data_IF_246784497459
#
_entry.id   IF_246784497459
#
_cell.length_a   1.000
_cell.length_b   1.000
_cell.length_c   1.000
_cell.angle_alpha   90.00
_cell.angle_beta   90.00
_cell.angle_gamma   90.00
#
_symmetry.space_group_name_H-M   'P 1'
#
loop_
_entity.id
_entity.type
_entity.pdbx_description
1 polymer ?
#
# COMPACT_ATOMS: atom_id res chain seq x y z
N UNK A 1 -13.64 -2.40 21.33
CA UNK A 1 -12.62 -1.19 21.47
C UNK A 1 -11.33 -1.30 20.85
N UNK A 2 -11.05 -0.49 20.03
CA UNK A 2 -10.33 -0.34 19.57
C UNK A 2 -9.11 0.77 20.09
N UNK A 3 -7.90 0.32 19.79
CA UNK A 3 -6.67 1.11 21.08
C UNK A 3 -6.38 2.14 20.10
N UNK A 4 -6.28 3.52 20.65
CA UNK A 4 -6.11 4.70 20.12
C UNK A 4 -4.48 4.55 18.98
N UNK A 5 -3.70 3.91 19.78
CA UNK A 5 -2.06 3.92 19.05
C UNK A 5 -2.12 2.76 18.32
N UNK A 6 -3.05 1.95 17.20
CA UNK A 6 -2.96 1.18 17.11
C UNK A 6 -3.41 1.66 15.16
N UNK A 7 -4.26 3.08 15.58
CA UNK A 7 -4.64 3.89 14.36
C UNK A 7 -3.14 4.33 13.44
N UNK A 8 -2.18 5.14 14.62
CA UNK A 8 -0.77 5.21 13.78
C UNK A 8 0.48 4.95 14.78
N UNK A 9 0.97 4.26 14.19
CA UNK A 9 2.30 3.41 14.33
C UNK A 9 3.26 4.52 14.68
N UNK A 10 4.37 4.10 15.70
CA UNK A 10 5.70 4.76 16.19
C UNK A 10 6.40 4.52 14.85
N UNK A 11 6.30 3.01 14.36
CA UNK A 11 7.00 2.80 13.49
C UNK A 11 6.32 3.05 12.15
N UNK A 12 6.58 3.10 10.83
CA UNK A 12 5.86 2.09 9.72
C UNK A 12 6.04 1.52 9.56
N UNK A 13 5.23 0.38 10.62
CA UNK A 13 5.15 -1.28 10.26
C UNK A 13 3.59 -1.49 10.35
N UNK A 14 3.04 -2.01 9.70
CA UNK A 14 1.72 -2.70 9.69
C UNK A 14 1.70 -3.99 9.35
N UNK A 15 1.00 -4.65 10.40
CA UNK A 15 0.28 -6.25 9.81
C UNK A 15 -0.78 -5.69 9.15
N UNK A 16 -1.15 -6.65 7.88
CA UNK A 16 -1.80 -7.04 7.04
C UNK A 16 -2.27 -8.09 6.90
N UNK A 17 -4.02 -8.11 6.89
CA UNK A 17 -4.61 -9.58 6.42
C UNK A 17 -5.46 -8.89 5.67
N UNK A 18 -4.91 -9.86 4.27
CA UNK A 18 -5.44 -9.51 3.22
C UNK A 18 -5.57 -10.71 2.11
N UNK A 19 -7.03 -10.74 2.05
CA UNK A 19 -7.69 -12.13 1.83
C UNK A 19 -7.49 -13.54 2.07
N UNK A 20 -7.29 -13.25 3.60
CA UNK A 20 -7.37 -14.82 4.41
C UNK A 20 -5.75 -14.62 4.63
N UNK A 21 -4.55 -13.99 4.30
CA UNK A 21 -3.58 -13.87 4.41
C UNK A 21 -2.66 -13.10 5.25
N UNK A 22 -2.12 -13.44 5.92
CA UNK A 22 -1.21 -12.39 6.86
C UNK A 22 -0.09 -11.90 6.08
N UNK A 23 0.71 -10.45 6.51
CA UNK A 23 1.96 -10.22 6.04
C UNK A 23 2.35 -9.09 6.83
N UNK A 24 3.67 -8.30 6.43
CA UNK A 24 4.02 -7.45 7.08
C UNK A 24 4.28 -6.47 5.99
N UNK A 25 3.75 -5.06 6.27
CA UNK A 25 4.03 -3.92 5.29
C UNK A 25 4.98 -2.92 6.10
N UNK A 26 6.02 -2.22 5.11
CA UNK A 26 6.91 -1.33 6.02
C UNK A 26 7.52 -0.41 5.29
N UNK A 27 7.85 0.59 5.84
CA UNK A 27 9.24 2.12 6.15
C UNK A 27 10.50 1.09 6.42
N UNK A 28 11.52 1.66 5.93
CA UNK A 28 12.88 1.77 6.51
C UNK A 28 12.95 3.49 7.16
N UNK A 29 12.74 4.44 6.54
CA UNK A 29 12.94 5.39 6.99
C UNK A 29 11.42 5.51 8.65
N UNK A 30 12.31 5.95 9.54
CA UNK A 30 11.28 5.76 10.75
C UNK A 30 10.47 6.92 10.79
N UNK A 31 10.94 8.26 10.21
CA UNK A 31 10.38 9.51 9.80
C UNK A 31 9.35 9.59 9.03
N UNK A 32 9.12 8.74 8.26
CA UNK A 32 7.96 8.70 7.26
C UNK A 32 6.53 8.84 8.06
N UNK A 33 6.38 8.70 9.14
CA UNK A 33 4.71 8.79 9.85
C UNK A 33 5.21 10.03 10.37
N UNK A 34 6.36 10.83 10.63
CA UNK A 34 6.40 12.14 11.60
C UNK A 34 6.70 13.52 10.71
N UNK A 35 7.27 13.51 9.36
CA UNK A 35 7.55 14.47 8.56
C UNK A 35 6.70 14.21 7.33
N UNK A 36 5.31 15.18 7.46
CA UNK A 36 4.30 15.50 6.05
C UNK A 36 5.56 15.23 4.61
N UNK A 37 6.67 15.91 4.91
CA UNK A 37 7.42 16.07 3.62
C UNK A 37 7.97 14.23 2.89
N UNK A 38 8.40 13.91 3.49
CA UNK A 38 8.85 12.24 3.54
C UNK A 38 7.23 11.28 3.68
N UNK A 39 6.28 11.53 3.64
CA UNK A 39 5.22 11.01 3.46
C UNK A 39 4.48 11.52 1.86
N UNK A 40 5.51 12.44 1.25
CA UNK A 40 4.65 12.61 0.22
C UNK A 40 5.12 11.73 -1.19
N UNK A 41 6.40 11.39 -0.81
CA UNK A 41 6.78 10.06 -1.84
C UNK A 41 7.64 9.15 -0.71
N UNK A 42 7.76 7.84 -0.81
CA UNK A 42 8.32 7.21 0.01
C UNK A 42 8.00 5.95 -0.64
N UNK A 43 8.80 5.27 0.38
CA UNK A 43 9.25 3.31 -0.21
C UNK A 43 8.72 2.66 1.04
N UNK A 44 7.79 1.72 0.45
CA UNK A 44 7.23 0.45 1.28
C UNK A 44 8.10 -0.72 0.88
N UNK A 45 8.32 -1.87 1.77
CA UNK A 45 8.31 -2.92 1.70
C UNK A 45 7.00 -4.07 1.46
N UNK A 46 6.63 -5.15 1.18
CA UNK A 46 5.29 -5.83 1.62
C UNK A 46 6.40 -7.78 1.46
N UNK A 47 6.09 -8.09 2.59
CA UNK A 47 6.35 -9.72 3.06
C UNK A 47 5.12 -10.44 3.59
N UNK A 48 5.21 -11.55 2.69
CA UNK A 48 3.92 -12.37 3.24
C UNK A 48 3.99 -14.03 3.53
N UNK A 49 5.69 -13.94 3.47
CA UNK A 49 5.92 -15.51 3.50
C UNK A 49 5.53 -16.62 2.82
N UNK A 50 5.00 -16.02 1.67
CA UNK A 50 5.05 -17.27 0.70
C UNK A 50 6.31 -17.48 -0.08
N UNK A 51 6.30 -19.11 -0.59
CA UNK A 51 7.72 -19.57 -1.20
C UNK A 51 7.14 -18.75 -3.03
N UNK A 52 6.20 -18.33 -3.42
CA UNK A 52 5.98 -17.62 -4.76
C UNK A 52 6.49 -16.39 -4.37
N UNK A 53 7.15 -15.81 -3.07
CA UNK A 53 7.48 -14.18 -3.28
C UNK A 53 9.53 -14.13 -3.26
N UNK A 54 9.81 -14.75 -4.47
CA UNK A 54 11.07 -14.94 -4.51
C UNK A 54 11.38 -13.46 -4.37
N UNK A 55 11.76 -12.26 -5.18
CA UNK A 55 11.88 -11.12 -5.23
C UNK A 55 11.24 -10.06 -3.69
N UNK A 56 11.74 -9.09 -3.35
CA UNK A 56 11.70 -8.10 -2.45
C UNK A 56 10.35 -6.94 -3.09
N UNK A 57 9.14 -7.47 -2.76
CA UNK A 57 7.99 -5.95 -3.04
C UNK A 57 8.59 -5.15 -2.86
N UNK A 58 9.42 -4.30 -3.25
CA UNK A 58 9.43 -3.05 -3.16
C UNK A 58 8.32 -2.29 -3.56
N UNK A 59 7.74 -1.17 -2.98
CA UNK A 59 6.77 -0.32 -3.46
C UNK A 59 7.20 0.92 -3.27
N UNK A 60 7.17 1.82 -4.54
CA UNK A 60 6.93 3.67 -4.50
C UNK A 60 5.52 4.05 -4.21
N UNK A 61 5.43 4.74 -3.47
CA UNK A 61 4.34 5.03 -3.04
C UNK A 61 4.37 7.11 -3.16
N UNK A 62 3.10 7.42 -3.38
CA UNK A 62 2.98 9.02 -4.46
C UNK A 62 1.53 9.36 -3.85
N UNK A 63 1.59 10.13 -2.48
CA UNK A 63 0.49 10.78 -2.03
C UNK A 63 -0.14 12.20 -3.00
N UNK A 64 0.21 12.54 -3.54
CA UNK A 64 0.29 14.03 -4.37
C UNK A 64 -0.17 13.71 -5.27
N UNK A 65 -0.25 12.82 -5.77
CA UNK A 65 -0.59 11.91 -7.51
C UNK A 65 -2.26 12.07 -7.11
N UNK A 66 -3.10 12.67 -7.59
CA UNK A 66 -4.55 12.31 -7.58
C UNK A 66 -5.04 11.43 -8.95
N UNK A 67 -4.24 10.96 -9.82
CA UNK A 67 -5.17 10.19 -10.60
C UNK A 67 -5.80 8.94 -10.39
N UNK A 68 -5.93 8.28 -9.16
CA UNK A 68 -6.80 7.18 -8.66
C UNK A 68 -8.34 7.22 -9.15
N UNK A 69 -8.85 8.55 -9.11
CA UNK A 69 -10.17 8.57 -8.67
C UNK A 69 -10.86 9.14 -10.37
N UNK A 70 -9.50 9.18 -11.36
CA UNK A 70 -10.00 10.04 -12.92
C UNK A 70 -10.30 8.85 -13.64
N UNK A 71 -10.95 7.69 -13.38
CA UNK A 71 -11.64 6.84 -14.65
C UNK A 71 -13.32 6.69 -13.91
N UNK A 72 -14.47 8.09 -13.81
CA UNK A 72 -15.48 7.70 -14.47
C UNK A 72 -15.99 7.34 -15.27
N UNK A 73 -15.12 6.94 -16.68
CA UNK A 73 -15.70 6.11 -17.92
C UNK A 73 -14.83 4.82 -18.23
N UNK A 74 -15.23 3.76 -17.08
CA UNK A 74 -15.17 2.56 -17.25
C UNK A 74 -16.70 2.03 -17.07
N UNK A 75 -16.74 2.05 -18.72
CA UNK A 75 -17.78 0.92 -19.33
C UNK A 75 -18.29 0.12 -18.72
N UNK A 76 -19.31 -0.05 -17.37
CA UNK A 76 -20.22 -1.33 -17.01
C UNK A 76 -19.57 -2.63 -17.69
N UNK A 77 -19.42 -2.72 -19.48
CA UNK A 77 -19.24 -3.88 -19.79
C UNK A 77 -17.63 -3.96 -19.80
N UNK A 78 -16.53 -3.32 -19.64
CA UNK A 78 -15.34 -3.52 -18.74
C UNK A 78 -15.14 -4.24 -17.70
N UNK A 79 -14.21 -5.31 -17.88
CA UNK A 79 -13.48 -5.88 -17.02
C UNK A 79 -13.44 -4.78 -15.75
N UNK A 80 -13.71 -4.33 -14.72
CA UNK A 80 -13.57 -3.14 -13.89
C UNK A 80 -11.65 -3.35 -13.31
N UNK A 81 -11.22 -2.35 -12.92
CA UNK A 81 -9.66 -2.53 -13.05
C UNK A 81 -9.23 -3.44 -11.52
N UNK A 82 -9.20 -4.45 -11.46
CA UNK A 82 -9.43 -5.26 -9.88
C UNK A 82 -7.80 -4.88 -9.51
N UNK A 83 -7.58 -4.06 -8.45
CA UNK A 83 -6.94 -3.68 -8.06
C UNK A 83 -6.41 -4.63 -6.62
N UNK A 84 -4.82 -5.25 -6.79
CA UNK A 84 -4.17 -5.36 -5.65
C UNK A 84 -4.53 -5.45 -4.41
N UNK A 85 -5.00 -6.07 -3.49
CA UNK A 85 -5.85 -6.03 -2.17
C UNK A 85 -4.43 -4.97 -1.23
N UNK A 86 -2.83 -5.03 -1.37
CA UNK A 86 -2.07 -4.80 -0.88
C UNK A 86 -2.23 -2.99 -1.06
N UNK A 87 -2.63 -2.75 -2.55
CA UNK A 87 -2.79 -1.09 -2.88
C UNK A 87 -3.75 -0.45 -2.33
N UNK A 88 -5.11 -1.66 -2.31
CA UNK A 88 -6.06 -1.14 -1.20
C UNK A 88 -5.81 -1.39 0.31
N UNK A 89 -5.19 -1.71 0.71
CA UNK A 89 -4.90 -1.37 2.64
C UNK A 89 -3.97 -0.32 2.44
N UNK A 90 -2.97 -0.06 1.49
CA UNK A 90 -2.05 1.34 1.64
C UNK A 90 -2.84 2.23 1.23
N UNK A 91 -4.00 2.54 0.41
CA UNK A 91 -5.01 3.78 0.31
C UNK A 91 -5.87 3.94 1.67
N UNK A 92 -5.94 2.80 2.54
CA UNK A 92 -7.22 3.10 3.46
C UNK A 92 -6.09 4.00 4.58
N UNK A 93 -4.78 3.78 4.20
CA UNK A 93 -3.86 5.01 5.06
C UNK A 93 -3.65 6.28 4.29
N UNK A 94 -3.20 6.51 3.04
CA UNK A 94 -2.92 7.35 2.20
C UNK A 94 -4.07 7.55 1.42
N UNK A 95 -5.17 8.31 1.67
CA UNK A 95 -5.97 8.46 0.27
C UNK A 95 -5.70 8.80 -0.79
N UNK A 96 -5.74 8.03 -2.06
CA UNK A 96 -5.71 8.41 -3.11
C UNK A 96 -3.86 8.15 -3.54
N UNK A 97 -3.31 7.79 -2.86
CA UNK A 97 -1.51 7.29 -3.24
C UNK A 97 -1.81 6.20 -4.40
N UNK A 98 -0.80 6.89 -5.25
CA UNK A 98 -0.74 5.51 -6.65
C UNK A 98 0.41 4.95 -6.23
N UNK A 99 0.35 3.65 -6.45
CA UNK A 99 1.54 2.67 -6.03
C UNK A 99 2.29 2.09 -7.14
N UNK A 100 3.15 2.19 -7.23
CA UNK A 100 4.30 1.88 -8.16
C UNK A 100 5.09 0.21 -7.20
N UNK A 101 4.84 -0.81 -7.88
CA UNK A 101 5.57 -2.30 -7.60
C UNK A 101 6.79 -2.34 -8.31
N UNK A 102 7.40 -1.23 -8.90
CA UNK A 102 8.52 -1.25 -9.40
C UNK A 102 9.39 -2.24 -9.86
N UNK A 103 8.59 -3.13 -10.87
CA UNK A 103 8.93 -4.29 -11.75
C UNK A 103 8.38 -5.61 -10.61
N UNK A 104 7.75 -5.44 -9.71
CA UNK A 104 7.84 -6.53 -9.01
C UNK A 104 6.20 -7.01 -9.42
N UNK A 105 5.52 -8.15 -9.67
CA UNK A 105 4.02 -8.64 -10.23
C UNK A 105 3.66 -8.77 -8.46
N UNK A 106 2.47 -7.57 -9.07
CA UNK A 106 1.26 -7.94 -7.57
C UNK A 106 0.87 -8.93 -7.30
N UNK A 107 0.75 -9.28 -5.85
CA UNK A 107 0.32 -10.28 -5.04
C UNK A 107 -1.06 -10.18 -5.34
N UNK A 108 -2.08 -11.24 -5.39
CA UNK A 108 -3.61 -11.66 -5.49
C UNK A 108 -3.79 -12.33 -4.36
#
# INVERSE_FOLDING_TARGET
QVCHGLRTPQLPIWLCSLSGRHGVLFGTDSRLLSDWKTERVFHLYFYNGQREQTKTAHLTIDTHSHPWEEDPCEDPSSPGKRHPPVEMAIRTKWAGATVSWNGTDPFF
#
